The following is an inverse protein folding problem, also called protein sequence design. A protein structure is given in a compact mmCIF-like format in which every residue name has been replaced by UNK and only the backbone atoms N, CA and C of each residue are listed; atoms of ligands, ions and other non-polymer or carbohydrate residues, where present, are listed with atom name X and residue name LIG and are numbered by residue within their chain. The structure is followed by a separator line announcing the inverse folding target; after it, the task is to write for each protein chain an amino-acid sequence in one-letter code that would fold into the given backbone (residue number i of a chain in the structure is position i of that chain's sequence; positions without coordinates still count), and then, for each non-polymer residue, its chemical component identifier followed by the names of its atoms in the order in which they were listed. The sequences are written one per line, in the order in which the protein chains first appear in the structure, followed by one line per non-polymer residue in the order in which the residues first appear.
data_IF_724542009910
#
_entry.id   IF_724542009910
#
_cell.length_a   1.000
_cell.length_b   1.000
_cell.length_c   1.000
_cell.angle_alpha   90.00
_cell.angle_beta   90.00
_cell.angle_gamma   90.00
#
_symmetry.space_group_name_H-M   'P 1'
#
loop_
_entity.id
_entity.type
_entity.pdbx_description
1 polymer ?
#
# COMPACT_ATOMS: atom_id res chain seq x y z
N UNK A 1 15.83 14.92 -27.42
CA UNK A 1 14.65 15.01 -26.44
C UNK A 1 15.03 15.00 -24.78
N UNK A 2 14.75 16.09 -24.32
CA UNK A 2 14.91 16.42 -23.05
C UNK A 2 13.79 15.56 -21.80
N UNK A 3 13.73 14.27 -21.62
CA UNK A 3 12.83 13.39 -21.02
C UNK A 3 13.38 13.35 -19.49
N UNK A 4 12.12 13.86 -18.42
CA UNK A 4 11.96 13.64 -17.01
C UNK A 4 11.63 12.45 -16.89
N UNK A 5 12.68 11.28 -17.07
CA UNK A 5 12.65 9.75 -16.71
C UNK A 5 13.31 9.50 -15.58
N UNK A 6 12.41 8.82 -14.04
CA UNK A 6 12.92 8.39 -12.94
C UNK A 6 12.66 7.04 -12.71
N UNK A 7 13.28 5.71 -12.19
CA UNK A 7 13.16 4.62 -11.72
C UNK A 7 13.78 4.47 -10.38
N UNK A 8 12.95 4.29 -9.09
CA UNK A 8 13.31 4.04 -8.20
C UNK A 8 13.48 2.98 -7.59
N UNK A 9 14.65 1.95 -7.47
CA UNK A 9 14.37 1.18 -6.57
C UNK A 9 14.43 1.21 -5.33
N UNK A 10 14.00 0.63 -4.01
CA UNK A 10 13.70 1.30 -2.37
C UNK A 10 13.52 -0.13 -2.21
N UNK A 11 14.36 -0.41 -1.05
CA UNK A 11 14.43 -1.43 -0.19
C UNK A 11 13.46 -1.43 0.74
N UNK A 12 12.88 -0.51 1.39
CA UNK A 12 11.95 0.03 2.68
C UNK A 12 10.90 1.38 2.14
N UNK A 13 9.34 0.85 1.80
CA UNK A 13 8.61 1.46 1.38
C UNK A 13 8.14 2.78 2.72
N UNK A 14 8.68 2.38 3.57
CA UNK A 14 9.00 3.35 4.88
C UNK A 14 9.66 4.48 4.03
N UNK A 15 11.27 4.49 3.56
CA UNK A 15 11.89 5.85 3.01
C UNK A 15 11.38 6.33 2.17
N UNK A 16 10.15 6.10 1.18
CA UNK A 16 10.01 6.77 0.39
C UNK A 16 8.16 7.57 1.16
N UNK A 17 7.40 6.61 1.56
CA UNK A 17 6.08 7.09 2.38
C UNK A 17 6.55 8.27 3.65
N UNK A 18 7.61 7.79 4.16
CA UNK A 18 8.01 9.00 5.47
C UNK A 18 6.87 9.02 6.55
N UNK A 19 7.59 9.08 7.60
CA UNK A 19 6.60 9.30 8.62
C UNK A 19 6.06 10.62 9.29
N UNK A 20 7.35 11.38 9.07
CA UNK A 20 7.21 13.24 9.47
C UNK A 20 7.67 13.82 8.32
N UNK A 21 7.37 15.34 7.96
CA UNK A 21 7.58 16.47 7.52
C UNK A 21 7.53 16.42 6.59
N UNK A 22 8.10 17.37 5.59
CA UNK A 22 8.28 17.33 4.01
C UNK A 22 7.82 15.85 3.05
N UNK A 23 8.28 14.87 3.76
CA UNK A 23 7.86 12.94 2.90
C UNK A 23 6.06 12.94 2.79
N UNK A 24 5.61 13.81 4.13
CA UNK A 24 3.89 13.40 3.66
C UNK A 24 3.74 13.66 2.72
N UNK A 25 4.27 14.64 1.68
CA UNK A 25 3.82 14.69 0.41
C UNK A 25 4.10 13.97 -0.97
N UNK A 26 5.46 12.81 -0.11
CA UNK A 26 5.37 12.05 -1.14
C UNK A 26 4.45 11.28 -1.82
N UNK A 27 3.19 10.50 -1.33
CA UNK A 27 2.00 9.79 -1.70
C UNK A 27 1.49 10.40 -2.93
N UNK A 28 1.38 12.02 -2.67
CA UNK A 28 0.50 12.84 -3.49
C UNK A 28 1.62 13.00 -4.75
N UNK A 29 2.64 13.30 -4.73
CA UNK A 29 3.90 13.71 -5.78
C UNK A 29 3.31 12.25 -6.55
N UNK A 30 3.95 10.91 -5.96
CA UNK A 30 3.87 9.99 -6.78
C UNK A 30 2.63 9.38 -7.23
N UNK A 31 1.60 10.45 -6.67
CA UNK A 31 0.01 9.88 -7.71
C UNK A 31 -0.09 10.75 -8.74
N UNK A 32 0.23 12.36 -8.38
CA UNK A 32 0.29 12.89 -9.74
C UNK A 32 1.61 12.79 -10.88
N UNK A 33 2.66 12.36 -10.57
CA UNK A 33 3.32 11.91 -11.65
C UNK A 33 3.18 10.22 -12.42
N UNK A 34 2.16 9.67 -12.15
CA UNK A 34 1.64 8.41 -12.25
C UNK A 34 0.95 8.72 -13.76
N UNK A 35 0.35 10.13 -13.85
CA UNK A 35 -0.57 10.06 -15.17
C UNK A 35 0.84 10.12 -16.32
N UNK A 36 1.74 10.42 -16.16
CA UNK A 36 2.78 10.78 -17.29
C UNK A 36 2.69 11.80 -18.07
N UNK A 37 2.87 12.74 -17.26
CA UNK A 37 2.40 14.38 -18.07
C UNK A 37 3.49 14.29 -19.39
N UNK A 38 2.86 14.68 -20.35
CA UNK A 38 3.72 15.73 -21.79
C UNK A 38 4.59 16.64 -21.17
N UNK A 39 4.02 17.19 -20.62
CA UNK A 39 4.09 18.58 -20.09
C UNK A 39 3.87 18.88 -18.63
N UNK A 40 4.63 18.99 -17.74
CA UNK A 40 4.59 19.36 -16.01
C UNK A 40 5.21 20.52 -15.67
N UNK A 41 4.52 21.76 -15.47
CA UNK A 41 5.13 22.82 -15.03
C UNK A 41 5.07 22.84 -13.23
N UNK A 42 6.42 22.66 -12.75
CA UNK A 42 6.66 23.22 -11.12
C UNK A 42 6.74 24.73 -10.81
N UNK A 43 5.89 25.00 -9.93
CA UNK A 43 5.76 26.12 -9.06
C UNK A 43 7.56 27.11 -9.24
N UNK A 44 7.86 27.94 -9.05
CA UNK A 44 9.48 28.42 -9.12
C UNK A 44 9.24 28.28 -7.34
N UNK A 45 10.38 28.60 -7.27
CA UNK A 45 11.07 28.94 -5.90
C UNK A 45 12.05 30.33 -5.81
N UNK A 46 12.04 30.97 -4.62
CA UNK A 46 13.24 32.34 -4.83
C UNK A 46 14.75 31.94 -5.33
N UNK A 47 14.98 30.30 -5.26
CA UNK A 47 16.41 30.15 -5.76
C UNK A 47 16.16 29.65 -7.03
N UNK A 48 15.09 29.24 -7.61
CA UNK A 48 14.96 28.62 -9.05
C UNK A 48 13.58 29.15 -9.45
N UNK A 49 13.63 29.48 -10.99
CA UNK A 49 12.42 29.74 -11.47
C UNK A 49 11.66 28.95 -11.59
N UNK A 50 10.70 28.97 -12.40
CA UNK A 50 9.67 28.20 -13.10
C UNK A 50 10.31 26.91 -13.35
N UNK A 51 10.04 25.28 -13.13
CA UNK A 51 10.54 23.86 -13.66
C UNK A 51 10.22 23.24 -14.96
N UNK A 52 9.85 23.45 -15.91
CA UNK A 52 9.13 22.74 -16.82
C UNK A 52 9.79 21.23 -17.00
N UNK A 53 8.89 20.28 -17.09
CA UNK A 53 9.42 18.93 -17.13
C UNK A 53 8.25 18.44 -18.55
N UNK A 54 9.03 17.90 -19.10
CA UNK A 54 9.04 17.57 -20.51
C UNK A 54 9.11 15.78 -20.51
N UNK A 55 7.57 15.19 -21.03
CA UNK A 55 7.30 13.45 -20.97
C UNK A 55 7.79 12.94 -19.64
N UNK A 56 7.17 13.09 -18.81
CA UNK A 56 7.72 12.77 -17.76
C UNK A 56 7.40 11.70 -17.28
N UNK A 57 8.29 10.22 -16.47
CA UNK A 57 7.83 9.24 -16.35
C UNK A 57 8.50 8.63 -15.29
N UNK A 58 7.67 8.12 -14.35
CA UNK A 58 8.38 7.91 -13.41
C UNK A 58 7.82 6.22 -12.95
N UNK A 59 8.72 5.17 -12.56
CA UNK A 59 8.22 4.24 -12.21
C UNK A 59 8.92 4.25 -10.65
N UNK A 60 8.66 3.43 -9.66
CA UNK A 60 9.39 2.59 -8.70
C UNK A 60 9.28 1.03 -8.21
N UNK A 61 9.92 0.33 -7.72
CA UNK A 61 9.63 -0.77 -6.98
C UNK A 61 10.21 -0.99 -5.17
N UNK A 62 9.25 -1.24 -4.87
CA UNK A 62 9.60 -1.55 -3.19
C UNK A 62 9.24 -2.33 -2.65
N UNK A 63 10.39 -2.91 -1.22
CA UNK A 63 9.55 -3.88 -0.25
C UNK A 63 9.15 -3.36 1.30
N UNK A 64 8.37 -3.95 1.80
CA UNK A 64 7.90 -3.57 2.84
C UNK A 64 7.16 -5.00 3.77
N UNK A 65 6.85 -5.04 4.77
CA UNK A 65 6.55 -5.57 5.66
C UNK A 65 4.68 -5.46 5.37
N UNK A 66 3.96 -6.93 5.52
CA UNK A 66 2.25 -6.22 5.32
C UNK A 66 2.13 -5.67 6.55
N UNK A 67 2.52 -6.02 8.48
CA UNK A 67 1.93 -5.10 9.18
C UNK A 67 3.03 -3.86 9.23
N UNK A 68 4.07 -3.38 8.37
CA UNK A 68 4.12 -2.00 8.24
C UNK A 68 3.52 -1.38 7.30
N UNK A 69 3.42 -1.95 6.48
CA UNK A 69 2.40 -1.45 5.50
C UNK A 69 0.72 -0.96 5.97
N UNK A 70 0.25 -2.01 6.66
CA UNK A 70 -0.95 -1.72 7.17
C UNK A 70 -0.99 -0.57 8.12
N UNK A 71 -0.17 -0.14 8.96
CA UNK A 71 0.11 0.96 9.95
C UNK A 71 0.59 2.53 9.23
N UNK A 72 1.03 2.13 7.74
CA UNK A 72 1.74 3.39 7.29
C UNK A 72 0.71 4.15 6.15
N UNK A 73 -0.19 3.03 5.80
CA UNK A 73 -0.82 2.85 4.73
C UNK A 73 -2.54 3.49 5.17
N UNK A 74 -2.78 4.97 6.10
CA UNK A 74 -3.76 5.19 6.54
C UNK A 74 -4.91 5.90 5.53
N UNK A 75 -6.05 5.77 6.43
CA UNK A 75 -7.47 6.39 4.91
C UNK A 75 -7.44 6.70 4.26
N UNK A 76 -6.81 8.35 5.02
CA UNK A 76 -6.19 9.21 3.66
C UNK A 76 -5.27 9.50 2.78
N UNK A 77 -4.35 8.30 2.65
CA UNK A 77 -3.22 7.94 1.66
C UNK A 77 -4.28 6.93 0.65
N UNK A 78 -5.49 6.13 0.98
CA UNK A 78 -5.95 5.00 0.37
C UNK A 78 -7.39 6.01 -0.34
N UNK A 79 -7.73 7.51 0.16
CA UNK A 79 -8.35 8.43 -0.16
C UNK A 79 -8.06 9.08 -1.15
N UNK A 80 -6.69 9.70 -1.04
CA UNK A 80 -5.58 10.25 -1.97
C UNK A 80 -5.34 9.63 -2.91
N UNK A 81 -5.65 8.76 -3.40
CA UNK A 81 -5.77 7.82 -4.48
C UNK A 81 -4.20 6.94 -4.57
N UNK A 82 -3.63 7.47 -4.05
CA UNK A 82 -1.91 6.81 -3.69
C UNK A 82 -2.21 5.15 -4.07
N UNK A 83 -2.98 4.54 -3.45
CA UNK A 83 -2.93 2.49 -3.34
C UNK A 83 -3.68 2.49 -4.53
N UNK A 84 -4.28 3.13 -5.14
CA UNK A 84 -5.10 3.06 -6.39
C UNK A 84 -4.27 3.04 -7.85
N UNK A 85 -3.04 3.51 -7.53
CA UNK A 85 -1.64 3.62 -8.77
C UNK A 85 -0.75 2.74 -8.14
N UNK A 86 -0.89 2.15 -7.29
CA UNK A 86 0.17 1.12 -7.01
C UNK A 86 -0.02 -0.65 -7.02
N UNK A 87 0.72 -1.49 -7.70
CA UNK A 87 0.15 -2.81 -7.56
C UNK A 87 1.19 -3.92 -6.44
N UNK A 88 0.23 -3.87 -5.23
CA UNK A 88 0.40 -4.49 -4.20
C UNK A 88 0.30 -6.14 -4.88
N UNK A 89 2.31 -6.32 -4.57
CA UNK A 89 2.32 -8.02 -4.86
C UNK A 89 2.72 -8.26 -3.49
N UNK A 90 1.38 -9.10 -2.49
CA UNK A 90 1.26 -9.81 -1.11
C UNK A 90 1.53 -11.12 -1.42
N UNK A 91 2.54 -11.89 -0.95
CA UNK A 91 3.05 -13.04 -0.45
C UNK A 91 3.34 -13.35 0.85
N UNK A 92 2.20 -14.17 1.48
CA UNK A 92 2.30 -14.45 2.89
C UNK A 92 2.93 -15.80 3.27
N UNK A 93 3.20 -16.75 2.14
CA UNK A 93 3.64 -17.96 2.50
C UNK A 93 4.82 -18.47 1.40
N UNK A 94 5.84 -18.64 2.34
CA UNK A 94 7.33 -18.98 1.77
C UNK A 94 6.80 -20.12 1.06
N UNK A 95 7.29 -20.38 -0.22
CA UNK A 95 7.35 -21.33 -1.03
C UNK A 95 8.05 -22.11 -1.22
N UNK A 96 9.64 -21.73 -0.92
CA UNK A 96 10.78 -22.50 -0.73
C UNK A 96 11.68 -21.93 0.00
N UNK A 97 12.00 -22.83 1.16
CA UNK A 97 12.89 -22.57 2.17
C UNK A 97 14.51 -22.91 1.34
N UNK A 98 15.46 -21.53 1.43
CA UNK A 98 16.36 -21.72 0.78
C UNK A 98 17.60 -21.50 1.60
N UNK A 99 18.47 -22.57 2.40
CA UNK A 99 19.21 -22.28 3.58
C UNK A 99 20.64 -21.17 3.03
N UNK A 100 21.05 -21.66 1.89
CA UNK A 100 21.87 -21.18 0.67
C UNK A 100 21.83 -21.12 -0.58
N UNK A 101 21.63 -19.84 -1.25
CA UNK A 101 21.54 -19.52 -2.22
C UNK A 101 22.34 -20.71 -3.36
N UNK A 102 22.47 -21.16 -4.46
CA UNK A 102 23.41 -21.63 -5.23
C UNK A 102 23.65 -20.18 -5.97
N UNK A 103 25.51 -19.85 -6.07
CA UNK A 103 25.76 -19.04 -7.16
C UNK A 103 25.52 -19.49 -8.64
N UNK A 104 25.09 -18.36 -9.16
CA UNK A 104 24.35 -18.58 -10.69
C UNK A 104 25.61 -18.72 -12.20
N UNK A 105 26.29 -19.17 -12.41
CA UNK A 105 26.71 -20.06 -13.02
C UNK A 105 27.22 -18.89 -14.35
N UNK A 106 28.21 -18.68 -15.13
CA UNK A 106 28.65 -17.63 -15.87
C UNK A 106 27.38 -17.67 -17.15
N UNK A 107 27.08 -18.68 -17.51
CA UNK A 107 26.20 -19.09 -18.72
C UNK A 107 24.75 -18.79 -17.95
N UNK A 108 24.00 -18.72 -17.09
CA UNK A 108 23.08 -18.37 -16.80
C UNK A 108 22.93 -17.08 -16.72
N UNK A 109 24.04 -16.30 -15.96
CA UNK A 109 24.36 -14.91 -15.91
C UNK A 109 23.86 -14.22 -17.52
N UNK A 110 24.66 -14.76 -18.38
CA UNK A 110 25.19 -14.32 -19.77
C UNK A 110 23.51 -14.60 -20.50
N UNK A 111 22.72 -15.86 -20.04
CA UNK A 111 21.71 -15.94 -20.66
C UNK A 111 20.43 -14.70 -20.33
N UNK A 112 20.44 -14.27 -19.18
CA UNK A 112 19.88 -13.61 -18.26
C UNK A 112 20.22 -11.85 -19.36
N UNK A 113 21.52 -11.62 -19.21
CA UNK A 113 21.76 -10.10 -20.13
C UNK A 113 21.76 -10.19 -21.35
N UNK A 114 21.30 -11.36 -21.97
CA UNK A 114 20.99 -11.22 -23.73
C UNK A 114 19.59 -10.84 -24.07
N UNK A 115 18.79 -11.98 -22.57
CA UNK A 115 17.50 -11.85 -22.41
C UNK A 115 16.87 -10.35 -22.66
N UNK A 116 17.84 -9.83 -21.51
CA UNK A 116 17.41 -8.29 -20.84
C UNK A 116 17.69 -7.27 -22.11
N UNK A 117 18.98 -7.52 -22.78
CA UNK A 117 19.46 -6.48 -24.09
C UNK A 117 18.61 -6.74 -24.81
N UNK A 118 18.15 -7.64 -24.88
CA UNK A 118 17.24 -8.13 -26.62
C UNK A 118 15.76 -7.84 -26.30
N UNK A 119 15.08 -8.07 -25.23
CA UNK A 119 13.61 -6.87 -24.73
C UNK A 119 14.03 -5.41 -24.90
N UNK A 120 15.14 -4.93 -24.01
CA UNK A 120 15.38 -3.61 -23.91
C UNK A 120 15.36 -2.99 -25.35
N UNK A 121 16.05 -3.50 -26.53
CA UNK A 121 16.56 -3.53 -28.23
C UNK A 121 14.81 -2.89 -28.56
N UNK A 122 13.98 -3.73 -28.48
CA UNK A 122 12.56 -4.33 -28.57
C UNK A 122 12.15 -2.96 -27.92
N UNK A 123 11.96 -3.01 -26.69
CA UNK A 123 11.57 -1.70 -26.43
C UNK A 123 11.67 -0.47 -26.59
N UNK A 124 13.09 -0.22 -26.79
CA UNK A 124 13.50 1.56 -27.95
C UNK A 124 12.74 1.21 -29.14
N UNK A 125 12.78 0.36 -30.06
CA UNK A 125 12.29 0.03 -31.19
C UNK A 125 10.40 0.58 -31.27
N UNK A 126 10.10 0.46 -30.08
CA UNK A 126 8.25 0.54 -30.34
C UNK A 126 8.64 1.74 -29.82
N UNK A 127 7.53 2.55 -30.62
CA UNK A 127 7.58 4.10 -30.83
C UNK A 127 5.77 3.92 -29.86
N UNK A 128 4.35 3.70 -31.20
CA UNK A 128 3.40 3.88 -30.04
C UNK A 128 2.67 2.16 -30.67
N UNK A 129 2.48 1.60 -29.48
CA UNK A 129 2.17 0.04 -29.44
C UNK A 129 0.38 0.34 -30.16
N UNK A 130 0.31 -0.36 -30.75
CA UNK A 130 -1.02 -1.12 -31.33
C UNK A 130 -1.86 -1.53 -30.23
N UNK A 131 -3.04 -2.06 -30.80
CA UNK A 131 -3.88 -3.13 -30.21
C UNK A 131 -4.44 -3.82 -31.06
N UNK A 132 -4.72 -5.45 -31.31
CA UNK A 132 -5.12 -5.81 -32.40
C UNK A 132 -6.81 -6.07 -32.11
N UNK A 133 -7.48 -6.29 -32.71
CA UNK A 133 -8.75 -6.45 -32.51
C UNK A 133 -9.69 -7.44 -31.52
N UNK A 134 -8.50 -8.54 -31.87
CA UNK A 134 -8.73 -9.68 -30.46
C UNK A 134 -8.46 -9.41 -29.35
N UNK A 135 -7.09 -8.53 -28.97
CA UNK A 135 -7.06 -7.46 -27.78
C UNK A 135 -8.19 -6.54 -27.37
N UNK A 136 -8.69 -5.80 -28.71
CA UNK A 136 -9.57 -4.78 -27.95
C UNK A 136 -10.92 -5.70 -27.51
N UNK A 137 -11.30 -6.56 -28.58
CA UNK A 137 -12.52 -7.21 -27.74
C UNK A 137 -12.26 -7.87 -26.74
N UNK A 138 -11.64 -8.66 -25.92
CA UNK A 138 -10.96 -8.72 -25.00
C UNK A 138 -11.06 -7.89 -24.02
N UNK A 139 -10.12 -6.61 -24.40
CA UNK A 139 -10.46 -5.59 -22.79
C UNK A 139 -12.03 -5.34 -22.87
N UNK A 140 -12.80 -4.76 -23.96
CA UNK A 140 -14.00 -4.32 -23.77
C UNK A 140 -14.81 -5.15 -22.96
N UNK A 141 -14.76 -6.45 -23.53
CA UNK A 141 -15.64 -8.27 -22.59
C UNK A 141 -15.12 -7.75 -21.33
N UNK A 142 -13.93 -7.74 -21.14
CA UNK A 142 -13.77 -7.46 -19.13
C UNK A 142 -14.28 -6.04 -18.77
N UNK A 143 -14.11 -4.98 -19.32
CA UNK A 143 -14.37 -3.74 -18.64
C UNK A 143 -16.09 -3.27 -18.33
N UNK A 144 -16.21 -3.89 -19.59
CA UNK A 144 -18.30 -4.09 -19.20
C UNK A 144 -18.23 -5.09 -18.27
N UNK A 145 -17.91 -5.99 -17.91
CA UNK A 145 -18.60 -7.08 -16.94
C UNK A 145 -17.66 -7.03 -15.40
N UNK A 146 -16.32 -5.68 -15.58
CA UNK A 146 -16.55 -5.18 -14.24
C UNK A 146 -17.46 -5.45 -12.94
N UNK A 147 -17.22 -5.94 -11.97
CA UNK A 147 -17.95 -5.76 -10.66
C UNK A 147 -17.66 -4.30 -10.05
N UNK A 148 -18.47 -3.41 -9.19
CA UNK A 148 -18.34 -2.40 -8.61
C UNK A 148 -18.09 -2.92 -7.08
N UNK A 149 -17.11 -2.43 -6.58
CA UNK A 149 -17.58 -2.75 -4.93
C UNK A 149 -17.21 -1.88 -4.25
N UNK A 150 -18.37 -1.59 -3.08
CA UNK A 150 -18.65 -0.32 -1.72
C UNK A 150 -17.20 0.00 -1.17
N UNK A 151 -15.97 -1.64 -1.31
CA UNK A 151 -15.10 -1.42 -0.19
C UNK A 151 -14.25 -0.12 -0.32
N UNK A 152 -13.73 1.08 0.05
CA UNK A 152 -12.70 2.37 0.11
C UNK A 152 -11.58 1.57 -0.86
N UNK A 153 -10.66 0.37 -0.25
CA UNK A 153 -9.68 0.52 -1.06
C UNK A 153 -10.08 -0.42 -2.39
N UNK A 154 -10.54 -1.16 -2.59
CA UNK A 154 -11.34 -1.91 -4.09
C UNK A 154 -12.08 -0.92 -4.45
N UNK A 155 -12.53 0.09 -4.25
CA UNK A 155 -13.51 1.14 -4.92
C UNK A 155 -12.50 1.83 -5.81
N UNK A 156 -12.10 2.26 -4.74
CA UNK A 156 -10.17 3.31 -5.37
C UNK A 156 -9.55 2.47 -6.76
N UNK A 157 -9.24 1.25 -6.33
CA UNK A 157 -8.40 0.51 -7.15
C UNK A 157 -8.67 0.39 -8.49
N UNK A 158 -10.41 0.20 -8.35
CA UNK A 158 -11.32 -0.32 -10.02
C UNK A 158 -11.14 1.00 -10.61
N UNK A 159 -10.89 2.28 -9.75
CA UNK A 159 -11.05 3.90 -10.88
C UNK A 159 -9.50 3.29 -12.17
N UNK A 160 -8.56 2.32 -11.34
CA UNK A 160 -7.62 2.72 -12.16
C UNK A 160 -7.04 0.97 -12.77
N UNK A 161 -8.14 0.02 -12.42
CA UNK A 161 -7.60 -1.21 -12.54
C UNK A 161 -7.60 -1.14 -14.20
N UNK A 162 -7.93 -0.58 -15.38
CA UNK A 162 -7.63 -0.95 -16.62
C UNK A 162 -6.43 -0.30 -17.35
N UNK A 163 -6.22 1.19 -16.53
CA UNK A 163 -4.65 1.16 -16.57
C UNK A 163 -3.82 0.56 -16.40
N UNK A 164 -3.50 -0.27 -15.25
CA UNK A 164 -3.04 -0.90 -14.68
C UNK A 164 -2.88 -2.78 -15.66
N UNK A 165 -4.17 -2.95 -16.07
CA UNK A 165 -3.95 -3.96 -16.94
C UNK A 165 -3.41 -3.81 -18.02
N UNK A 166 -3.55 -2.48 -18.62
CA UNK A 166 -3.01 -2.01 -20.00
C UNK A 166 -1.13 -2.16 -20.05
N UNK A 167 -1.18 -0.84 -18.64
CA UNK A 167 0.45 -1.28 -18.15
C UNK A 167 1.32 -2.87 -18.26
N UNK A 168 0.43 -3.73 -17.54
CA UNK A 168 0.61 -5.04 -17.62
C UNK A 168 0.98 -5.88 -18.72
N UNK A 169 -0.14 -5.46 -19.31
CA UNK A 169 0.11 -6.22 -21.10
C UNK A 169 0.96 -6.03 -21.97
N UNK A 170 1.31 -4.29 -21.49
CA UNK A 170 2.29 -3.96 -22.08
C UNK A 170 2.84 -4.30 -22.08
N UNK A 171 3.76 -4.51 -20.82
CA UNK A 171 4.86 -5.29 -20.44
C UNK A 171 5.12 -6.44 -20.99
N UNK A 172 3.80 -7.58 -20.95
CA UNK A 172 4.38 -8.71 -21.21
C UNK A 172 4.33 -8.43 -23.01
N UNK A 173 3.55 -8.07 -23.77
CA UNK A 173 3.76 -7.74 -25.16
C UNK A 173 5.39 -7.75 -25.51
N UNK A 174 5.87 -6.96 -24.83
CA UNK A 174 6.98 -6.45 -25.10
C UNK A 174 7.97 -7.70 -24.83
N UNK A 175 7.79 -7.89 -23.87
CA UNK A 175 8.22 -9.41 -23.41
C UNK A 175 8.54 -10.35 -24.32
N UNK A 176 6.97 -10.91 -25.07
CA UNK A 176 6.98 -11.67 -25.64
C UNK A 176 7.19 -11.23 -27.26
N UNK A 177 8.22 -9.87 -27.31
CA UNK A 177 8.68 -9.41 -28.70
C UNK A 177 7.94 -9.44 -29.91
N UNK A 178 6.43 -8.88 -29.17
CA UNK A 178 5.01 -8.53 -30.27
C UNK A 178 4.90 -6.61 -30.07
N UNK A 179 4.83 -6.11 -31.26
CA UNK A 179 4.36 -4.85 -31.14
C UNK A 179 3.04 -4.54 -31.52
N UNK A 180 2.34 -5.35 -31.03
CA UNK A 180 1.05 -5.15 -31.07
C UNK A 180 0.29 -6.59 -30.12
N UNK A 181 -0.85 -5.55 -28.92
CA UNK A 181 -1.08 -6.34 -28.02
C UNK A 181 -2.31 -7.11 -28.38
N UNK A 182 -2.09 -8.42 -28.40
CA UNK A 182 -2.85 -9.64 -28.09
C UNK A 182 -3.99 -10.06 -27.32
N UNK A 183 -4.87 -11.08 -27.36
CA UNK A 183 -6.22 -11.15 -26.49
C UNK A 183 -5.34 -11.63 -25.49
N UNK A 184 -4.26 -13.04 -25.53
CA UNK A 184 -3.27 -13.57 -24.71
C UNK A 184 -2.88 -12.43 -23.56
N UNK A 185 -2.19 -11.23 -24.24
CA UNK A 185 -1.41 -10.57 -22.97
C UNK A 185 -2.71 -9.89 -22.51
N UNK A 186 -4.01 -9.35 -22.80
CA UNK A 186 -4.73 -8.70 -21.86
C UNK A 186 -5.24 -9.72 -21.16
N UNK A 187 -5.76 -11.21 -21.53
CA UNK A 187 -5.92 -11.98 -20.70
C UNK A 187 -4.73 -12.84 -19.40
N UNK A 188 -3.57 -12.62 -19.75
CA UNK A 188 -2.60 -12.97 -19.29
C UNK A 188 -2.87 -11.55 -18.01
N UNK A 189 -2.66 -10.37 -18.04
CA UNK A 189 -2.70 -9.11 -17.58
C UNK A 189 -3.77 -9.00 -16.85
N UNK A 190 -5.11 -9.37 -16.93
CA UNK A 190 -6.28 -9.16 -16.09
C UNK A 190 -6.29 -10.22 -14.75
N UNK A 191 -5.58 -11.86 -15.21
CA UNK A 191 -5.37 -12.99 -14.20
C UNK A 191 -4.05 -12.15 -13.13
N UNK A 192 -3.18 -11.40 -13.65
CA UNK A 192 -2.30 -10.95 -12.73
C UNK A 192 -2.45 -9.82 -12.04
N UNK A 193 -3.42 -8.68 -12.26
CA UNK A 193 -4.31 -7.75 -11.69
C UNK A 193 -4.99 -8.12 -10.73
N UNK A 194 -6.23 -8.93 -11.14
CA UNK A 194 -6.73 -9.76 -10.32
C UNK A 194 -6.41 -10.44 -9.04
N UNK A 195 -5.28 -11.20 -9.14
CA UNK A 195 -4.56 -11.76 -8.19
C UNK A 195 -3.92 -10.65 -7.06
N UNK A 196 -2.93 -10.08 -7.80
CA UNK A 196 -2.90 -8.68 -6.88
C UNK A 196 -3.98 -7.94 -6.29
N UNK A 197 -5.02 -7.68 -6.83
CA UNK A 197 -6.25 -6.77 -6.19
C UNK A 197 -6.32 -7.84 -4.92
N UNK A 198 -6.94 -9.15 -5.02
CA UNK A 198 -7.38 -10.38 -4.30
C UNK A 198 -6.31 -10.13 -2.83
N UNK A 199 -5.05 -10.09 -3.46
CA UNK A 199 -4.07 -10.15 -2.23
C UNK A 199 -3.81 -8.98 -1.68
N UNK A 200 -4.02 -7.92 -1.79
CA UNK A 200 -3.77 -6.68 -1.62
C UNK A 200 -5.30 -6.17 -0.98
N UNK A 201 -6.44 -6.57 -1.35
CA UNK A 201 -7.74 -6.42 -0.35
C UNK A 201 -7.66 -7.37 1.03
N UNK A 202 -7.08 -8.13 0.78
CA UNK A 202 -7.03 -9.42 2.28
C UNK A 202 -6.00 -8.67 3.16
N UNK A 203 -5.00 -7.51 2.77
CA UNK A 203 -4.14 -6.56 3.46
C UNK A 203 -4.54 -5.64 3.58
N UNK A 204 -5.79 -4.95 2.90
CA UNK A 204 -6.09 -3.41 3.53
C UNK A 204 -7.80 -3.36 3.25
N UNK A 205 -8.45 -4.21 3.07
CA UNK A 205 -9.81 -4.28 2.78
C UNK A 205 -10.47 -4.47 4.26
N UNK A 206 -11.37 -3.92 4.28
CA UNK A 206 -12.79 -3.94 5.22
C UNK A 206 -12.01 -3.82 6.38
N UNK A 207 -12.79 -5.16 7.12
CA UNK A 207 -12.39 -5.62 8.90
C UNK A 207 -10.84 -5.18 9.17
N UNK A 208 -9.71 -5.33 7.99
CA UNK A 208 -8.28 -5.79 8.34
C UNK A 208 -7.35 -4.12 8.49
N UNK A 209 -8.34 -3.39 7.73
CA UNK A 209 -7.81 -1.88 7.92
C UNK A 209 -8.29 -1.47 9.26
N UNK A 210 -9.21 -1.65 9.96
CA UNK A 210 -10.33 -1.30 11.00
C UNK A 210 -9.58 -1.59 12.24
N UNK A 211 -9.15 -3.36 11.98
CA UNK A 211 -8.33 -4.09 12.89
C UNK A 211 -6.67 -3.38 13.39
N UNK A 212 -6.04 -3.05 11.83
CA UNK A 212 -5.17 -2.23 11.99
C UNK A 212 -4.73 -1.00 12.80
N UNK A 213 -5.90 -0.62 12.06
CA UNK A 213 -6.25 1.00 13.08
C UNK A 213 -6.06 0.80 14.60
N UNK A 214 -7.03 -0.31 15.08
CA UNK A 214 -7.25 -0.71 16.33
C UNK A 214 -6.25 -1.39 17.13
N UNK A 215 -5.34 -2.04 15.88
CA UNK A 215 -4.25 -2.09 17.19
C UNK A 215 -2.47 -1.55 16.87
N UNK A 216 -2.75 -0.28 16.31
CA UNK A 216 -2.20 0.74 16.37
C UNK A 216 -2.31 1.42 17.68
N UNK A 217 -4.00 1.73 18.10
CA UNK A 217 -4.69 2.47 19.01
C UNK A 217 -4.21 1.33 20.18
N UNK A 218 -4.17 0.19 20.40
CA UNK A 218 -3.53 -0.42 21.20
C UNK A 218 -2.29 -0.18 22.26
N UNK A 219 -1.72 -0.22 20.91
CA UNK A 219 -0.06 0.11 21.73
C UNK A 219 -0.27 1.47 22.35
N UNK A 220 -0.66 2.80 21.43
CA UNK A 220 -0.43 4.00 22.05
C UNK A 220 -1.38 4.08 23.14
N UNK A 221 -2.67 3.46 23.58
CA UNK A 221 -3.40 3.07 24.61
C UNK A 221 -2.53 2.61 25.42
N UNK A 222 -1.93 1.89 25.40
CA UNK A 222 -1.41 1.22 26.52
C UNK A 222 0.23 1.92 26.87
N UNK A 223 1.20 2.81 25.98
CA UNK A 223 1.73 3.81 25.93
C UNK A 223 1.41 4.69 27.26
N UNK A 224 0.31 5.18 26.88
CA UNK A 224 -0.40 6.53 27.78
C UNK A 224 -0.63 5.73 29.25
N UNK A 225 -1.42 4.37 29.57
CA UNK A 225 -1.74 3.83 30.49
C UNK A 225 -0.56 3.74 31.58
N UNK A 226 0.45 3.24 30.63
CA UNK A 226 1.80 2.53 31.62
C UNK A 226 2.50 4.12 31.77
N UNK A 227 2.44 5.33 31.08
CA UNK A 227 2.70 6.51 31.33
C UNK A 227 2.23 7.52 32.66
N UNK A 228 0.89 6.94 32.81
CA UNK A 228 0.08 7.74 33.79
C UNK A 228 -0.08 6.64 35.29
N UNK A 229 0.41 5.74 35.06
CA UNK A 229 0.95 4.74 36.24
C UNK A 229 -0.04 4.24 37.35
N UNK A 230 0.24 4.74 38.84
CA UNK A 230 -0.60 4.03 39.56
C UNK A 230 -2.18 5.19 39.67
N UNK A 231 -2.01 6.43 39.07
CA UNK A 231 -2.95 7.69 39.26
C UNK A 231 -4.16 6.91 38.19
N UNK A 232 -3.37 6.42 37.36
CA UNK A 232 -4.81 6.58 35.95
C UNK A 232 -4.89 7.66 35.41
N UNK A 233 -5.80 7.51 34.14
CA UNK A 233 -6.21 8.76 33.53
C UNK A 233 -7.80 8.19 33.29
N UNK A 234 -8.52 9.71 33.40
CA UNK A 234 -9.90 9.64 33.20
C UNK A 234 -9.91 9.62 31.58
N UNK A 235 -11.11 8.87 31.28
CA UNK A 235 -11.74 8.73 29.76
C UNK A 235 -11.42 9.82 28.82
N UNK A 236 -12.14 11.24 29.58
CA UNK A 236 -11.91 12.34 28.76
C UNK A 236 -10.60 12.58 28.13
N UNK A 237 -9.22 12.08 28.89
CA UNK A 237 -7.93 12.50 28.54
C UNK A 237 -7.33 11.75 27.76
N UNK A 238 -7.80 9.96 27.91
CA UNK A 238 -7.13 9.56 27.21
C UNK A 238 -8.08 9.56 25.76
N UNK A 239 -9.23 9.97 25.36
CA UNK A 239 -9.50 10.26 24.26
C UNK A 239 -9.26 11.72 23.71
N UNK A 240 -8.93 12.67 24.40
CA UNK A 240 -8.15 13.89 23.84
C UNK A 240 -6.78 13.59 23.17
N UNK A 241 -6.04 12.11 23.94
CA UNK A 241 -4.27 12.10 23.60
C UNK A 241 -4.78 11.40 22.10
N UNK A 242 -5.45 10.30 22.21
CA UNK A 242 -6.03 9.23 20.78
C UNK A 242 -7.03 10.17 20.03
N UNK A 243 -7.60 10.80 20.11
CA UNK A 243 -8.40 11.43 19.10
C UNK A 243 -8.24 11.85 17.50
N UNK A 244 -6.83 11.51 17.13
CA UNK A 244 -6.41 11.44 15.91
C UNK A 244 -6.31 10.04 15.05
N UNK A 245 -6.47 8.32 16.09
CA UNK A 245 -6.41 7.31 15.78
C UNK A 245 -7.45 6.50 15.75
N UNK A 246 -8.62 7.10 17.04
CA UNK A 246 -9.82 6.28 17.49
C UNK A 246 -10.91 7.24 17.85
N UNK A 247 -12.11 7.00 17.23
CA UNK A 247 -13.21 8.18 18.10
C UNK A 247 -13.82 7.56 19.29
N UNK A 248 -14.39 7.97 19.51
CA UNK A 248 -14.92 8.34 20.82
C UNK A 248 -15.86 6.63 21.38
N UNK A 249 -16.53 6.01 20.10
CA UNK A 249 -17.15 4.77 20.34
C UNK A 249 -16.20 3.91 20.07
N UNK A 250 -15.04 3.68 19.41
CA UNK A 250 -14.13 2.76 18.53
C UNK A 250 -13.31 2.89 20.41
N UNK A 251 -12.67 4.05 21.06
CA UNK A 251 -12.12 4.06 22.32
C UNK A 251 -12.85 2.82 23.25
N UNK A 252 -14.35 3.26 23.25
CA UNK A 252 -14.82 2.32 24.50
C UNK A 252 -14.98 0.97 23.93
N UNK A 253 -15.27 0.49 22.89
CA UNK A 253 -14.81 -0.71 22.45
C UNK A 253 -13.53 -0.98 22.95
N UNK A 254 -12.32 -0.57 22.74
CA UNK A 254 -11.10 -1.01 22.76
C UNK A 254 -11.13 -0.92 24.18
N UNK A 255 -11.24 0.09 25.37
CA UNK A 255 -10.97 -0.17 26.77
C UNK A 255 -11.68 -1.40 27.20
N UNK A 256 -12.97 -1.37 26.98
CA UNK A 256 -13.62 -3.03 27.20
C UNK A 256 -13.06 -4.19 27.28
N UNK A 257 -12.63 -4.36 25.76
CA UNK A 257 -11.91 -5.59 25.59
C UNK A 257 -10.50 -5.31 25.99
N UNK A 258 -9.59 -4.78 26.30
CA UNK A 258 -8.55 -4.51 27.06
C UNK A 258 -8.83 -4.51 28.96
N UNK A 259 -10.10 -4.30 29.14
CA UNK A 259 -9.87 -4.87 30.41
C UNK A 259 -10.85 -6.33 30.72
N UNK A 260 -11.58 -7.09 29.59
CA UNK A 260 -11.63 -8.63 29.59
C UNK A 260 -10.47 -9.38 29.62
N UNK A 261 -9.37 -8.67 28.91
CA UNK A 261 -8.12 -9.28 28.45
C UNK A 261 -7.49 -9.16 29.91
N UNK A 262 -7.76 -8.15 31.02
CA UNK A 262 -7.30 -8.27 32.31
C UNK A 262 -5.67 -6.98 32.33
N UNK A 263 -5.70 -6.12 30.80
CA UNK A 263 -4.85 -5.40 30.80
C UNK A 263 -5.06 -3.97 31.73
N UNK A 264 -5.99 -3.60 31.62
CA UNK A 264 -6.70 -1.94 31.88
C UNK A 264 -7.95 -2.40 33.01
N UNK A 265 -7.79 -1.91 34.15
CA UNK A 265 -8.89 -1.86 35.54
C UNK A 265 -9.26 -0.65 35.37
N UNK A 266 -10.67 -0.91 35.31
CA UNK A 266 -11.98 0.76 34.89
C UNK A 266 -12.78 0.52 36.28
N UNK A 267 -12.80 1.94 36.60
CA UNK A 267 -13.34 2.66 37.72
C UNK A 267 -14.38 3.54 37.55
N UNK A 268 -15.34 3.30 37.89
CA UNK A 268 -16.90 4.48 37.52
C UNK A 268 -16.29 5.77 38.31
N UNK A 269 -16.58 6.71 37.85
CA UNK A 269 -16.05 8.02 38.63
C UNK A 269 -17.91 8.50 39.00
N UNK A 270 -18.13 9.77 39.52
CA UNK A 270 -19.13 10.55 39.43
C UNK A 270 -19.73 11.09 38.56
N UNK A 271 -18.43 11.26 37.69
CA UNK A 271 -18.57 12.12 35.99
C UNK A 271 -17.57 11.44 35.27
N UNK A 272 -17.93 10.05 34.39
CA UNK A 272 -17.25 9.36 33.94
C UNK A 272 -16.43 8.03 33.87
N UNK A 273 -15.75 7.64 33.31
CA UNK A 273 -14.80 6.26 34.18
C UNK A 273 -13.11 6.91 33.83
N UNK A 274 -12.47 6.18 34.67
CA UNK A 274 -10.98 6.31 34.52
C UNK A 274 -10.05 4.47 34.62
N UNK A 275 -9.24 4.73 34.15
CA UNK A 275 -8.41 3.41 33.49
C UNK A 275 -6.90 3.28 34.03
N UNK A 276 -6.81 2.41 34.42
CA UNK A 276 -5.35 2.56 35.46
C UNK A 276 -4.90 0.93 34.72
N UNK A 277 -3.81 0.76 34.24
CA UNK A 277 -2.49 0.00 33.97
C UNK A 277 -2.60 -1.41 35.14
N UNK A 278 -2.95 -2.55 34.95
CA UNK A 278 -2.58 -3.71 35.50
C UNK A 278 -1.18 -4.51 35.17
N UNK A 279 -0.82 -5.26 36.20
CA UNK A 279 0.80 -5.49 35.78
C UNK A 279 1.26 -6.43 34.79
N UNK A 280 -0.34 -6.54 33.83
CA UNK A 280 -0.06 -7.54 32.92
C UNK A 280 -0.05 -6.58 31.78
N UNK A 281 -0.69 -5.61 31.55
CA UNK A 281 0.24 -4.91 30.63
C UNK A 281 1.50 -4.17 30.07
N UNK A 282 2.27 -4.35 31.59
CA UNK A 282 4.29 -4.60 31.06
C UNK A 282 4.69 -5.70 30.66
N UNK A 283 3.80 -6.72 30.91
CA UNK A 283 4.44 -8.24 30.73
C UNK A 283 4.17 -8.75 29.27
N UNK A 284 2.71 -8.08 28.54
CA UNK A 284 2.33 -8.68 27.67
C UNK A 284 2.48 -7.58 26.24
N UNK A 285 3.01 -7.95 25.31
CA UNK A 285 2.70 -7.33 24.13
C UNK A 285 1.79 -7.28 24.14
N UNK A 286 1.31 -6.29 22.83
CA UNK A 286 -0.01 -7.02 22.08
C UNK A 286 -0.36 -8.49 21.79
N UNK A 287 -1.37 -9.30 22.90
CA UNK A 287 -1.08 -10.77 22.64
C UNK A 287 -1.84 -10.83 21.62
N UNK A 288 -1.37 -12.21 20.67
CA UNK A 288 -2.55 -12.66 19.70
C UNK A 288 -4.31 -12.84 20.19
N UNK A 289 -4.27 -12.75 21.75
CA UNK A 289 -5.60 -13.33 22.28
C UNK A 289 -6.50 -11.13 22.35
N UNK A 290 -5.75 -10.31 22.37
CA UNK A 290 -6.35 -9.63 22.47
C UNK A 290 -6.67 -8.67 20.86
N UNK A 291 -6.04 -9.32 20.13
CA UNK A 291 -5.81 -9.53 18.15
C UNK A 291 -7.04 -10.21 17.83
N UNK A 292 -7.62 -11.24 18.37
CA UNK A 292 -8.42 -12.21 18.21
C UNK A 292 -9.97 -11.48 19.09
N UNK A 293 -9.88 -11.16 19.50
CA UNK A 293 -11.08 -10.35 21.01
C UNK A 293 -11.62 -9.00 19.67
N UNK A 294 -10.40 -8.36 19.26
CA UNK A 294 -10.75 -7.17 18.25
C UNK A 294 -11.38 -7.87 17.12
N UNK A 295 -11.61 -9.03 16.90
CA UNK A 295 -11.70 -9.53 15.48
C UNK A 295 -12.90 -10.33 15.48
N UNK A 296 -13.62 -10.82 17.01
CA UNK A 296 -14.57 -11.73 16.85
C UNK A 296 -15.62 -10.48 16.67
#
# INVERSE_FOLDING_TARGET
HERAEAHFAVNELVTVLGKEGYLMSMPGTLTDLYDCDDLRTLPGTIKHGEIIQKNVYVSFISASTPAWLVTAINPSVIEGGFTSRVIFVVDDVRKRAIAWPEERTVDESRRVNESYRSTMAKAREVGKLGISTGGLKKHRQWYNNRRQHTDPFLSSFEAREDDHILKAALGLCINDGTLELQSTHIRKAITLINDAKFRANNLFGGDFSQKARLTGAVDRVREILISAGSDGIKHSDLQRRIIRHVDAKELRVLMRIMHECGMVQIFKMKRGEMYRATRSIEKFGVTSEVLAKLIS
#
